data_IF_277915207710
#
_entry.id   IF_277915207710
#
_cell.length_a   1.000
_cell.length_b   1.000
_cell.length_c   1.000
_cell.angle_alpha   90.00
_cell.angle_beta   90.00
_cell.angle_gamma   90.00
#
_symmetry.space_group_name_H-M   'P 1'
#
loop_
_entity.id
_entity.type
_entity.pdbx_description
1 polymer ?
#
# COMPACT_ATOMS: atom_id res chain seq x y z
N UNK A 1 -11.84 14.62 -4.20
CA UNK A 1 -12.14 15.09 -2.83
C UNK A 1 -11.68 16.41 -2.96
N UNK A 2 -11.70 17.17 -1.67
CA UNK A 2 -10.84 18.03 -1.78
C UNK A 2 -9.92 18.12 -1.63
N UNK A 3 -9.26 19.15 -1.63
CA UNK A 3 -7.41 18.30 -1.18
C UNK A 3 -6.78 17.07 -1.52
N UNK A 4 -7.55 16.29 -2.95
CA UNK A 4 -6.53 15.41 -3.76
C UNK A 4 -5.55 16.49 -4.77
N UNK A 5 -4.61 16.34 -4.44
CA UNK A 5 -3.82 16.90 -5.90
C UNK A 5 -4.22 16.81 -7.23
N UNK A 6 -4.81 17.43 -7.92
CA UNK A 6 -5.05 17.38 -9.40
C UNK A 6 -3.82 17.14 -10.49
N UNK A 7 -2.60 17.38 -10.40
CA UNK A 7 -1.96 16.81 -11.18
C UNK A 7 -0.62 15.90 -10.40
N UNK A 8 -0.60 14.54 -10.84
CA UNK A 8 0.64 13.76 -10.37
C UNK A 8 2.07 14.80 -10.53
N UNK A 9 2.71 14.79 -9.01
CA UNK A 9 3.83 15.52 -9.51
C UNK A 9 4.69 14.55 -10.72
N UNK A 10 5.40 15.53 -11.07
CA UNK A 10 6.54 14.95 -12.39
C UNK A 10 7.25 14.48 -11.80
N UNK A 11 7.86 13.06 -11.97
CA UNK A 11 9.27 12.76 -11.89
C UNK A 11 9.99 12.92 -12.48
N UNK A 12 11.11 13.11 -12.30
CA UNK A 12 12.41 13.95 -12.02
C UNK A 12 12.83 13.04 -13.24
N UNK A 13 13.54 13.10 -14.50
CA UNK A 13 14.13 12.87 -15.56
C UNK A 13 14.81 11.32 -15.49
N UNK A 14 15.15 11.07 -13.95
CA UNK A 14 16.22 9.68 -14.31
C UNK A 14 15.67 9.27 -13.26
N UNK A 15 13.88 9.35 -12.80
CA UNK A 15 13.20 8.37 -11.89
C UNK A 15 13.33 6.87 -12.50
N UNK A 16 12.49 6.60 -13.36
CA UNK A 16 12.45 5.26 -14.05
C UNK A 16 14.42 4.96 -13.84
N UNK A 17 14.68 4.85 -14.69
CA UNK A 17 16.29 4.38 -14.50
C UNK A 17 16.41 4.02 -13.35
N UNK A 18 16.63 4.81 -12.19
CA UNK A 18 17.04 4.57 -10.85
C UNK A 18 16.49 3.39 -10.32
N UNK A 19 14.91 3.61 -10.80
CA UNK A 19 14.07 2.67 -9.74
C UNK A 19 14.27 1.42 -10.79
N UNK A 20 14.36 1.00 -11.63
CA UNK A 20 15.01 0.15 -12.26
C UNK A 20 16.74 -0.66 -11.82
N UNK A 21 17.23 0.52 -11.95
CA UNK A 21 18.60 -0.06 -10.64
C UNK A 21 18.29 -0.78 -9.68
N UNK A 22 17.67 -0.04 -8.79
CA UNK A 22 16.91 -1.24 -7.18
C UNK A 22 15.97 -2.28 -7.84
N UNK A 23 15.21 -2.30 -8.58
CA UNK A 23 14.05 -3.40 -8.53
C UNK A 23 14.55 -4.72 -9.35
N UNK A 24 15.85 -4.61 -10.30
CA UNK A 24 15.84 -5.70 -11.83
C UNK A 24 17.59 -4.83 -11.72
N UNK A 25 18.45 -5.14 -10.69
CA UNK A 25 19.87 -4.88 -10.88
C UNK A 25 20.70 -6.36 -11.35
N UNK A 26 19.99 -7.12 -11.69
CA UNK A 26 20.66 -7.78 -13.12
C UNK A 26 20.51 -7.54 -14.50
N UNK A 27 19.70 -5.88 -14.83
CA UNK A 27 20.07 -5.64 -15.98
C UNK A 27 20.76 -4.72 -16.01
N UNK A 28 21.50 -4.24 -14.69
CA UNK A 28 22.89 -3.31 -14.98
C UNK A 28 24.00 -4.27 -15.36
N UNK A 29 25.02 -3.32 -15.98
CA UNK A 29 26.28 -3.43 -16.28
C UNK A 29 26.83 -3.38 -15.09
N UNK A 30 28.50 -3.87 -15.52
CA UNK A 30 29.75 -4.07 -14.53
C UNK A 30 29.86 -3.09 -13.60
N UNK A 31 29.15 -1.74 -14.10
CA UNK A 31 28.80 -0.19 -12.99
C UNK A 31 27.93 -0.57 -12.16
N UNK A 32 26.89 -0.91 -12.39
CA UNK A 32 25.66 -1.03 -11.72
C UNK A 32 24.69 0.06 -12.75
N UNK A 33 24.84 0.34 -13.58
CA UNK A 33 23.46 0.81 -14.11
C UNK A 33 23.01 0.29 -15.32
N UNK A 34 22.22 0.58 -16.03
CA UNK A 34 21.42 0.28 -16.42
C UNK A 34 21.45 0.72 -17.95
N UNK A 35 21.49 0.17 -18.90
CA UNK A 35 21.95 0.61 -20.09
C UNK A 35 20.53 0.61 -21.03
N UNK A 36 19.39 1.09 -20.59
CA UNK A 36 18.32 1.45 -21.60
C UNK A 36 17.66 2.70 -21.89
N UNK A 37 17.31 2.93 -23.12
CA UNK A 37 16.45 4.17 -23.34
C UNK A 37 15.90 4.54 -22.15
N UNK A 38 15.69 6.15 -22.02
CA UNK A 38 14.50 6.71 -21.37
C UNK A 38 13.08 5.92 -21.49
N UNK A 39 12.32 6.07 -22.41
CA UNK A 39 11.19 5.33 -23.20
C UNK A 39 11.02 4.16 -22.16
N UNK A 40 12.03 3.27 -22.61
CA UNK A 40 12.43 1.65 -22.37
C UNK A 40 12.55 1.36 -20.77
N UNK A 41 12.89 2.50 -20.06
CA UNK A 41 13.09 2.18 -19.04
C UNK A 41 11.33 2.42 -18.15
N UNK A 42 10.44 3.57 -18.82
CA UNK A 42 9.41 3.61 -18.12
C UNK A 42 8.60 3.29 -18.53
N UNK A 43 8.35 2.47 -19.57
CA UNK A 43 7.54 1.10 -20.20
C UNK A 43 7.61 -0.05 -19.12
N UNK A 44 8.94 -0.47 -18.36
CA UNK A 44 9.43 -1.97 -17.93
C UNK A 44 8.99 -1.27 -16.46
N UNK A 45 9.68 0.03 -15.99
CA UNK A 45 8.97 1.16 -14.44
C UNK A 45 7.25 0.35 -14.82
N UNK A 46 6.35 0.72 -15.77
CA UNK A 46 5.07 0.51 -15.62
C UNK A 46 4.55 -0.51 -15.75
N UNK A 47 5.45 -1.78 -16.75
CA UNK A 47 4.72 -3.00 -16.34
C UNK A 47 4.44 -3.99 -15.18
N UNK A 48 6.08 -3.55 -14.46
CA UNK A 48 6.47 -3.99 -13.12
C UNK A 48 5.75 -3.57 -11.86
N UNK A 49 5.07 -2.37 -12.10
CA UNK A 49 4.00 -1.51 -11.32
C UNK A 49 2.46 -2.39 -11.44
N UNK A 50 2.16 -2.43 -12.71
CA UNK A 50 0.70 -2.83 -13.04
C UNK A 50 0.83 -4.43 -12.55
N UNK A 51 1.84 -5.27 -12.26
CA UNK A 51 2.02 -6.70 -11.90
C UNK A 51 1.30 -6.75 -10.42
N UNK A 52 1.99 -5.32 -9.36
CA UNK A 52 1.35 -5.45 -8.16
C UNK A 52 -0.04 -4.56 -7.37
N UNK A 53 -0.32 -4.08 -8.78
CA UNK A 53 -1.56 -2.98 -8.60
C UNK A 53 -3.17 -3.73 -8.04
N UNK A 54 -3.18 -3.39 -7.04
CA UNK A 54 -4.48 -4.16 -6.90
C UNK A 54 -5.72 -3.25 -7.55
N UNK A 55 -6.60 -3.97 -7.81
CA UNK A 55 -8.19 -3.43 -8.56
C UNK A 55 -8.90 -3.50 -7.54
N UNK A 56 -10.06 -2.39 -7.99
CA UNK A 56 -11.37 -2.56 -7.70
C UNK A 56 -11.54 -3.85 -7.35
N UNK A 57 -12.79 -4.24 -6.49
CA UNK A 57 -13.16 -5.72 -6.34
C UNK A 57 -12.13 -6.50 -5.81
N UNK A 58 -10.73 -6.11 -5.44
CA UNK A 58 -9.70 -7.32 -5.42
C UNK A 58 -10.47 -7.66 -3.51
N UNK A 59 -10.09 -8.82 -3.32
CA UNK A 59 -10.75 -9.20 -1.66
C UNK A 59 -9.07 -9.70 -1.42
N UNK A 60 -8.62 -9.36 -0.74
CA UNK A 60 -7.62 -9.89 0.71
C UNK A 60 -7.80 -9.99 2.03
N UNK A 61 -7.58 -11.38 1.86
CA UNK A 61 -8.30 -12.09 3.52
C UNK A 61 -6.93 -12.18 4.51
N UNK A 62 -6.94 -11.79 5.14
CA UNK A 62 -5.85 -12.21 6.31
C UNK A 62 -6.20 -13.19 7.84
N UNK A 63 -5.40 -13.82 8.35
CA UNK A 63 -5.65 -14.70 9.58
C UNK A 63 -7.12 -15.63 9.46
N UNK A 64 -6.55 -16.22 8.12
CA UNK A 64 -7.49 -16.97 8.12
C UNK A 64 -7.19 -18.37 8.25
N UNK A 65 -8.08 -19.34 9.63
CA UNK A 65 -7.84 -20.05 10.14
C UNK A 65 -8.19 -21.35 9.46
N UNK A 66 -8.98 -21.40 8.41
CA UNK A 66 -9.10 -22.11 7.25
C UNK A 66 -10.48 -23.13 7.82
N UNK A 67 -10.87 -23.31 8.60
CA UNK A 67 -11.26 -23.85 9.51
C UNK A 67 -13.20 -23.69 9.13
N UNK A 68 -13.74 -24.82 8.63
CA UNK A 68 -15.37 -24.68 8.43
C UNK A 68 -16.39 -24.82 8.96
N UNK A 69 -16.33 -24.93 10.58
CA UNK A 69 -16.65 -25.07 11.51
C UNK A 69 -16.75 -23.97 12.53
N UNK A 70 -15.76 -22.96 12.36
CA UNK A 70 -15.38 -22.74 13.32
C UNK A 70 -14.43 -21.22 12.23
N UNK A 71 -14.92 -20.85 11.37
CA UNK A 71 -14.18 -20.10 10.37
C UNK A 71 -13.64 -18.00 11.21
N UNK A 72 -12.96 -18.08 10.99
CA UNK A 72 -12.13 -16.69 11.49
C UNK A 72 -11.42 -16.04 10.97
N UNK A 73 -11.51 -14.91 9.91
CA UNK A 73 -10.58 -14.19 9.33
C UNK A 73 -11.16 -13.07 8.91
N UNK A 74 -10.10 -11.72 8.61
CA UNK A 74 -10.30 -10.32 8.19
C UNK A 74 -10.06 -10.22 6.53
N UNK A 75 -11.66 -9.84 6.27
CA UNK A 75 -11.19 -9.48 4.78
C UNK A 75 -11.77 -8.38 4.45
N UNK A 76 -10.69 -7.67 3.56
CA UNK A 76 -10.49 -6.75 2.65
C UNK A 76 -11.04 -6.69 1.51
N UNK A 77 -11.93 -5.83 0.86
CA UNK A 77 -12.43 -5.35 -0.50
C UNK A 77 -11.80 -4.42 -0.95
N UNK A 78 -11.02 -4.23 -1.52
CA UNK A 78 -10.71 -2.55 -2.48
C UNK A 78 -11.69 -1.84 -3.18
N UNK A 79 -12.09 -0.71 -2.46
CA UNK A 79 -12.96 -0.12 -3.42
C UNK A 79 -12.41 1.04 -5.03
N UNK A 80 -10.79 1.60 -4.31
CA UNK A 80 -10.86 2.44 -5.05
C UNK A 80 -9.10 2.91 -4.73
N UNK A 81 -8.33 2.80 -5.79
CA UNK A 81 -6.95 3.34 -5.90
C UNK A 81 -6.87 5.10 -5.84
N UNK A 82 -6.90 5.29 -4.40
CA UNK A 82 -6.64 6.62 -4.19
C UNK A 82 -5.67 7.80 -4.65
N UNK A 83 -4.79 6.94 -4.24
CA UNK A 83 -3.42 8.03 -4.76
C UNK A 83 -1.99 7.02 -5.01
N UNK A 84 -0.81 7.11 -5.95
CA UNK A 84 0.36 6.24 -6.16
C UNK A 84 1.42 7.21 -5.67
N UNK A 85 2.25 7.06 -4.72
CA UNK A 85 3.87 7.49 -4.77
C UNK A 85 4.65 6.60 -5.33
N UNK A 86 5.99 7.00 -5.07
CA UNK A 86 7.19 5.99 -5.71
C UNK A 86 7.18 4.74 -5.36
N UNK A 87 6.62 4.33 -4.31
CA UNK A 87 7.00 2.98 -3.66
C UNK A 87 5.80 2.10 -3.47
N UNK A 88 4.60 3.06 -2.87
CA UNK A 88 3.77 2.61 -2.11
C UNK A 88 2.40 3.25 -3.42
N UNK A 89 1.32 2.14 -2.74
CA UNK A 89 -0.20 3.11 -3.27
C UNK A 89 -1.03 2.99 -2.34
N UNK A 90 -1.33 3.91 -2.00
CA UNK A 90 -2.89 3.95 -1.07
C UNK A 90 -4.11 3.98 -1.61
N UNK A 91 -5.16 2.66 -1.19
CA UNK A 91 -6.33 2.43 -1.77
C UNK A 91 -7.05 2.60 -0.58
N UNK A 92 -8.37 2.49 -0.98
CA UNK A 92 -9.52 2.87 0.27
C UNK A 92 -9.80 1.45 -0.16
N UNK A 93 -10.55 1.03 0.91
CA UNK A 93 -10.62 -0.38 1.10
C UNK A 93 -11.86 -0.34 1.78
N UNK A 94 -13.32 -1.46 2.32
CA UNK A 94 -13.88 -1.69 3.62
C UNK A 94 -13.39 -2.92 4.06
N UNK A 95 -14.17 -3.12 5.16
CA UNK A 95 -13.97 -4.06 6.20
C UNK A 95 -14.31 -4.98 6.67
N UNK A 96 -14.50 -6.71 6.26
CA UNK A 96 -15.57 -7.11 7.50
C UNK A 96 -14.55 -8.32 7.86
N UNK A 97 -15.03 -8.83 8.84
CA UNK A 97 -14.37 -9.43 9.73
C UNK A 97 -15.45 -11.02 9.90
N UNK A 98 -14.97 -11.93 10.10
CA UNK A 98 -15.63 -13.08 10.03
C UNK A 98 -15.50 -13.88 11.60
N UNK A 99 -16.31 -14.30 12.31
CA UNK A 99 -16.07 -14.57 13.66
C UNK A 99 -16.73 -15.41 14.50
N UNK A 100 -17.07 -16.98 13.99
CA UNK A 100 -18.18 -18.07 14.54
C UNK A 100 -18.69 -18.16 12.73
N UNK A 101 -18.79 -17.95 12.01
CA UNK A 101 -19.15 -18.11 10.45
C UNK A 101 -20.12 -16.73 10.23
N UNK A 102 -20.30 -16.04 11.31
CA UNK A 102 -20.79 -15.04 11.37
C UNK A 102 -19.88 -13.76 10.28
N UNK A 103 -20.44 -13.22 9.19
CA UNK A 103 -19.65 -11.89 8.85
C UNK A 103 -20.28 -10.83 9.11
N UNK A 104 -19.38 -9.54 9.91
CA UNK A 104 -20.11 -8.49 10.07
C UNK A 104 -19.18 -7.43 9.65
N UNK A 105 -19.62 -6.70 8.48
CA UNK A 105 -19.37 -5.42 7.98
C UNK A 105 -19.36 -4.29 8.81
N UNK A 106 -18.08 -3.32 8.53
CA UNK A 106 -18.12 -2.21 9.33
C UNK A 106 -18.24 -1.30 8.11
N UNK A 107 -19.16 -0.77 7.68
CA UNK A 107 -19.47 0.40 6.78
C UNK A 107 -18.79 1.58 6.75
N UNK A 108 -17.49 1.29 7.06
CA UNK A 108 -16.24 2.55 7.20
C UNK A 108 -15.63 2.21 6.38
N UNK A 109 -14.78 3.00 5.75
CA UNK A 109 -13.91 3.00 4.90
C UNK A 109 -12.53 3.59 5.52
N UNK A 110 -11.49 2.32 5.25
CA UNK A 110 -10.60 2.58 5.57
C UNK A 110 -9.36 3.06 4.54
N UNK A 111 -7.70 2.92 5.04
CA UNK A 111 -6.90 3.53 4.29
C UNK A 111 -6.19 2.25 4.24
N UNK A 112 -5.71 1.54 3.01
CA UNK A 112 -4.94 0.35 2.65
C UNK A 112 -3.45 1.44 1.90
N UNK A 113 -1.98 1.55 2.69
CA UNK A 113 -0.89 1.17 1.75
C UNK A 113 -0.11 -0.28 1.51
N UNK A 114 -0.15 -0.50 0.48
CA UNK A 114 0.61 -1.40 -0.38
C UNK A 114 1.84 -0.89 -0.87
N UNK A 115 3.08 -1.83 -1.11
CA UNK A 115 3.90 -1.62 -1.91
C UNK A 115 3.21 -1.60 -3.35
N UNK A 116 4.27 -1.15 -4.78
CA UNK A 116 4.18 -1.38 -6.19
C UNK A 116 5.49 -1.83 -6.50
N UNK A 117 6.09 -2.20 -6.01
CA UNK A 117 7.72 -2.23 -6.17
C UNK A 117 7.84 -4.03 -5.45
N UNK A 118 7.52 -5.22 -6.05
CA UNK A 118 7.59 -6.09 -5.82
C UNK A 118 9.00 -6.71 -5.98
N UNK A 119 10.08 -6.24 -6.67
CA UNK A 119 11.55 -6.97 -6.42
C UNK A 119 12.41 -5.83 -5.57
N UNK A 120 11.87 -4.65 -5.09
CA UNK A 120 12.80 -4.04 -4.55
C UNK A 120 13.27 -4.59 -3.26
N UNK A 121 14.46 -4.95 -2.82
CA UNK A 121 14.91 -5.31 -1.79
C UNK A 121 14.91 -4.50 -0.37
N UNK A 122 14.69 -2.74 -0.09
CA UNK A 122 14.63 -1.80 0.38
C UNK A 122 12.96 -1.91 1.14
N UNK A 123 11.92 -2.31 0.27
CA UNK A 123 10.35 -2.32 0.88
C UNK A 123 9.94 -2.44 1.59
N UNK A 124 10.61 -3.51 1.73
CA UNK A 124 10.33 -4.32 3.43
C UNK A 124 10.34 -3.59 4.36
N UNK A 125 11.91 -2.53 4.21
CA UNK A 125 12.54 -2.50 5.62
C UNK A 125 11.69 -0.58 5.97
N UNK A 126 11.51 -0.58 4.44
CA UNK A 126 10.98 1.43 4.36
C UNK A 126 9.53 1.22 5.20
N UNK A 127 8.87 0.30 4.91
CA UNK A 127 7.61 -0.27 5.37
C UNK A 127 7.46 -0.79 6.66
N UNK A 128 8.62 -1.22 7.54
CA UNK A 128 8.57 -1.76 8.75
C UNK A 128 9.02 -0.44 9.79
N UNK A 129 9.75 0.52 8.80
CA UNK A 129 10.02 1.84 9.42
C UNK A 129 9.04 2.78 9.60
N UNK A 130 8.11 2.86 8.83
CA UNK A 130 7.26 3.61 8.85
C UNK A 130 6.48 3.16 9.95
N UNK A 131 5.68 1.43 9.91
CA UNK A 131 4.75 1.52 10.61
C UNK A 131 5.76 1.15 12.35
N UNK A 132 6.78 1.28 12.40
CA UNK A 132 7.41 1.25 13.45
C UNK A 132 7.10 2.74 14.30
N UNK A 133 7.10 3.73 13.27
CA UNK A 133 7.03 5.72 13.78
C UNK A 133 5.31 5.07 13.93
N UNK A 134 4.21 5.11 13.52
CA UNK A 134 2.90 5.16 13.33
C UNK A 134 2.36 4.64 14.79
N UNK A 135 2.96 3.35 14.85
CA UNK A 135 2.81 2.49 16.63
C UNK A 135 3.53 3.71 17.59
N UNK A 136 4.71 4.15 17.39
CA UNK A 136 4.81 4.73 18.45
C UNK A 136 4.18 6.13 18.56
N UNK A 137 3.74 6.86 17.05
CA UNK A 137 2.67 8.10 17.90
C UNK A 137 1.50 7.82 17.86
N UNK A 138 0.68 6.42 17.85
CA UNK A 138 -0.61 6.02 18.16
C UNK A 138 -0.26 5.58 19.69
N UNK A 139 0.67 5.36 20.81
CA UNK A 139 1.26 5.39 21.84
C UNK A 139 1.21 6.40 22.60
N UNK A 140 1.57 7.22 21.89
CA UNK A 140 1.64 8.78 22.33
C UNK A 140 0.35 9.57 22.10
N UNK A 141 -0.69 8.55 21.28
CA UNK A 141 -2.01 9.47 21.03
C UNK A 141 -1.98 10.51 20.28
N UNK A 142 -0.71 10.85 19.22
CA UNK A 142 -0.91 12.00 18.81
C UNK A 142 -2.34 12.24 18.05
N UNK A 143 -3.05 13.29 18.13
CA UNK A 143 -4.25 13.50 17.85
C UNK A 143 -4.13 13.48 15.98
N UNK A 144 -3.30 14.22 14.96
CA UNK A 144 -3.57 14.57 13.99
C UNK A 144 -2.43 12.70 13.38
N UNK A 145 -2.06 12.35 13.77
CA UNK A 145 -1.37 10.79 12.98
C UNK A 145 -2.65 9.84 12.42
N UNK A 146 -2.27 9.41 11.29
CA UNK A 146 -2.50 7.79 10.97
C UNK A 146 -2.73 7.07 11.83
N UNK A 147 -3.74 5.99 12.50
CA UNK A 147 -3.87 5.36 13.51
C UNK A 147 -3.94 3.71 13.05
N UNK A 148 -2.94 3.55 13.50
CA UNK A 148 -2.65 1.89 12.38
C UNK A 148 -3.80 1.28 12.95
N UNK A 149 -4.46 0.23 12.15
CA UNK A 149 -5.38 -0.97 12.68
C UNK A 149 -5.06 -2.32 12.31
N UNK A 150 -4.27 -2.52 11.36
CA UNK A 150 -3.66 -4.07 11.09
C UNK A 150 -2.54 -3.80 10.08
N UNK A 151 -1.63 -4.86 9.92
CA UNK A 151 -0.49 -4.50 9.08
C UNK A 151 -0.40 -6.14 8.48
N UNK A 152 0.19 -6.34 7.37
CA UNK A 152 -0.04 -7.89 7.03
C UNK A 152 1.02 -7.98 5.63
N UNK A 153 0.58 -8.90 4.38
CA UNK A 153 0.88 -9.47 3.25
C UNK A 153 -0.36 -9.52 2.26
N UNK A 154 0.09 -8.71 0.79
CA UNK A 154 -0.84 -9.02 -0.01
C UNK A 154 0.23 -8.82 -1.32
N UNK A 155 -0.14 -10.66 -1.98
CA UNK A 155 0.62 -10.74 -2.75
C UNK A 155 2.04 -10.73 -2.30
N UNK A 156 2.30 -11.00 -1.52
CA UNK A 156 3.92 -11.00 -0.99
C UNK A 156 4.21 -9.69 -0.33
N UNK A 157 3.74 -8.81 -0.57
CA UNK A 157 3.68 -7.22 -0.53
C UNK A 157 3.77 -6.50 1.23
N UNK A 158 4.30 -6.04 1.39
CA UNK A 158 3.66 -5.26 2.78
C UNK A 158 2.64 -4.26 2.27
N UNK A 159 1.68 -4.75 3.56
CA UNK A 159 0.28 -3.29 3.70
C UNK A 159 0.31 -3.12 4.70
N UNK A 160 0.20 -2.22 5.15
CA UNK A 160 -0.80 -1.08 6.56
C UNK A 160 -2.20 -0.59 6.34
N UNK A 161 -2.79 -0.87 6.95
CA UNK A 161 -4.22 -0.39 7.46
C UNK A 161 -4.10 0.72 8.03
N UNK A 162 -4.70 1.66 8.16
CA UNK A 162 -5.03 2.95 8.90
C UNK A 162 -6.35 3.38 8.64
N UNK A 163 -6.69 4.34 9.81
CA UNK A 163 -8.05 4.99 9.30
C UNK A 163 -7.75 5.94 8.62
N UNK A 164 -8.86 6.34 7.68
CA UNK A 164 -8.88 7.29 6.49
C UNK A 164 -9.28 8.38 7.29
N UNK A 165 -8.25 9.44 6.75
CA UNK A 165 -8.08 10.73 7.06
C UNK A 165 -9.32 11.29 6.62
N UNK A 166 -10.57 11.24 7.27
CA UNK A 166 -11.06 12.26 6.79
C UNK A 166 -11.49 14.11 7.20
N UNK A 167 -11.27 14.98 5.96
CA UNK A 167 -10.82 16.59 6.82
C UNK A 167 -11.91 16.78 7.56
N UNK A 168 -13.08 15.88 7.44
CA UNK A 168 -14.32 17.03 8.21
C UNK A 168 -14.26 16.08 9.55
N UNK A 169 -13.66 15.63 10.26
CA UNK A 169 -14.10 15.02 11.68
C UNK A 169 -13.46 14.94 12.59
N UNK A 170 -12.65 16.64 12.23
CA UNK A 170 -10.92 17.77 13.16
C UNK A 170 -12.51 19.08 12.69
N UNK A 171 -13.33 19.22 13.37
CA UNK A 171 -14.22 20.34 13.43
C UNK A 171 -13.35 20.64 15.31
N UNK A 172 -13.25 21.49 15.89
CA UNK A 172 -12.94 21.59 17.42
C UNK A 172 -13.93 22.16 17.66
N UNK A 173 -14.47 21.25 18.99
CA UNK A 173 -15.95 21.41 19.78
C UNK A 173 -15.08 23.25 20.59
#
# INVERSE_FOLDING_TARGET
MPGAIVKGRRQPPWYSVRILEEERPDLADVNGKINLEKHEATLMDMFIRKKSDLQTGDLIVTDDNLDEEDRKFNRYEVQLKYNEGRYTALYLISRQICANNETVEKNTLFAMKTSIRPYSVNIVLRMKRELRILNELKKNKCPYSPVVLDSGRVADLPFIENTALNPQVYSPQ
#
